data_IF_562737789871
#
_entry.id   IF_562737789871
#
_cell.length_a   1.000
_cell.length_b   1.000
_cell.length_c   1.000
_cell.angle_alpha   90.00
_cell.angle_beta   90.00
_cell.angle_gamma   90.00
#
_symmetry.space_group_name_H-M   'P 1'
#
loop_
_entity.id
_entity.type
_entity.pdbx_description
1 polymer ?
#
# COMPACT_ATOMS: atom_id res chain seq x y z
N UNK A 1 -17.22 15.81 -13.83
CA UNK A 1 -15.56 15.03 -13.91
C UNK A 1 -15.37 13.21 -14.93
N UNK A 2 -13.94 13.87 -15.71
CA UNK A 2 -14.39 12.60 -16.76
C UNK A 2 -13.14 11.69 -16.25
N UNK A 3 -13.50 10.28 -15.90
CA UNK A 3 -12.45 9.07 -15.68
C UNK A 3 -11.75 9.07 -17.26
N UNK A 4 -10.23 8.82 -16.46
CA UNK A 4 -9.70 8.65 -17.95
C UNK A 4 -8.86 6.94 -17.33
N UNK A 5 -9.52 6.18 -18.21
CA UNK A 5 -8.99 4.59 -18.30
C UNK A 5 -7.13 4.29 -18.94
N UNK A 6 -6.12 4.61 -18.44
CA UNK A 6 -4.53 3.75 -19.53
C UNK A 6 -5.00 2.59 -19.51
N UNK A 7 -4.77 2.37 -20.64
CA UNK A 7 -4.68 1.47 -21.00
C UNK A 7 -3.55 0.58 -20.80
N UNK A 8 -2.74 -0.57 -20.30
CA UNK A 8 -2.13 -1.26 -19.31
C UNK A 8 -0.61 -1.80 -19.72
N UNK A 9 -0.73 -1.81 -21.60
CA UNK A 9 0.32 -1.60 -22.56
C UNK A 9 1.12 -0.46 -22.61
N UNK A 10 0.53 0.74 -22.13
CA UNK A 10 1.43 1.87 -22.11
C UNK A 10 2.49 2.39 -21.04
N UNK A 11 2.06 1.28 -20.02
CA UNK A 11 3.15 1.40 -18.94
C UNK A 11 4.17 0.96 -18.87
N UNK A 12 4.31 0.19 -20.38
CA UNK A 12 5.85 -0.50 -20.21
C UNK A 12 6.62 0.30 -21.32
N UNK A 13 5.91 1.69 -21.70
CA UNK A 13 6.62 2.40 -22.75
C UNK A 13 6.17 3.90 -22.50
N UNK A 14 7.22 4.41 -21.29
CA UNK A 14 7.08 6.01 -20.74
C UNK A 14 7.00 7.29 -21.58
N UNK A 15 7.07 7.16 -22.88
CA UNK A 15 7.08 8.44 -23.70
C UNK A 15 5.98 8.18 -24.37
N UNK A 16 4.89 6.97 -24.41
CA UNK A 16 3.71 7.11 -25.14
C UNK A 16 2.97 7.10 -24.25
N UNK A 17 3.13 6.60 -22.81
CA UNK A 17 2.09 7.02 -21.12
C UNK A 17 2.24 8.29 -21.09
N UNK A 18 2.73 8.98 -21.13
CA UNK A 18 3.54 10.81 -20.91
C UNK A 18 2.49 11.16 -21.60
N UNK A 19 2.41 10.69 -23.14
CA UNK A 19 1.81 11.72 -24.63
C UNK A 19 0.32 11.63 -24.41
N UNK A 20 0.14 10.12 -23.97
CA UNK A 20 -1.22 9.60 -23.45
C UNK A 20 -1.46 10.74 -22.42
N UNK A 21 -1.14 10.99 -21.51
CA UNK A 21 -1.69 11.80 -19.93
C UNK A 21 -1.65 13.35 -20.32
N UNK A 22 -0.95 13.95 -21.34
CA UNK A 22 -1.07 15.21 -21.55
C UNK A 22 -1.64 15.15 -22.38
N UNK A 23 -2.01 14.20 -23.55
CA UNK A 23 -3.13 14.73 -24.59
C UNK A 23 -4.73 14.63 -24.25
N UNK A 24 -4.45 13.98 -22.99
CA UNK A 24 -5.95 13.93 -22.06
C UNK A 24 -6.21 14.72 -20.90
N UNK A 25 -4.98 15.69 -20.72
CA UNK A 25 -4.90 16.47 -19.60
C UNK A 25 -5.08 16.32 -18.39
N UNK A 26 -4.82 15.43 -17.72
CA UNK A 26 -5.20 14.30 -16.74
C UNK A 26 -4.63 15.84 -15.56
N UNK A 27 -5.69 15.70 -14.83
CA UNK A 27 -5.07 16.77 -13.96
C UNK A 27 -5.21 15.94 -12.47
N UNK A 28 -5.87 14.81 -11.95
CA UNK A 28 -5.51 13.59 -11.00
C UNK A 28 -5.24 12.46 -11.60
N UNK A 29 -4.27 11.87 -10.98
CA UNK A 29 -3.50 10.72 -10.92
C UNK A 29 -3.67 9.72 -9.59
N UNK A 30 -4.27 8.32 -9.52
CA UNK A 30 -4.52 7.74 -8.56
C UNK A 30 -4.22 6.15 -9.30
N UNK A 31 -2.55 6.38 -8.55
CA UNK A 31 -2.16 4.95 -8.72
C UNK A 31 -1.84 4.41 -7.73
N UNK A 32 -1.17 2.55 -7.87
CA UNK A 32 0.29 2.08 -7.58
C UNK A 32 1.50 3.14 -7.60
N UNK A 33 2.29 2.92 -6.03
CA UNK A 33 3.65 3.79 -5.88
C UNK A 33 4.42 2.85 -7.05
N UNK A 34 4.42 1.89 -7.16
CA UNK A 34 5.05 1.35 -8.41
C UNK A 34 5.00 1.48 -9.50
N UNK A 35 3.67 2.15 -10.21
CA UNK A 35 3.64 2.39 -11.29
C UNK A 35 4.33 4.22 -12.09
N UNK A 36 4.18 4.77 -10.38
CA UNK A 36 5.00 6.16 -10.59
C UNK A 36 6.39 5.85 -10.61
N UNK A 37 7.03 5.00 -9.09
CA UNK A 37 8.28 4.65 -9.00
C UNK A 37 8.78 4.10 -10.68
N UNK A 38 8.22 3.07 -11.67
CA UNK A 38 8.63 2.60 -12.80
C UNK A 38 8.69 3.95 -13.53
N UNK A 39 8.07 4.92 -14.03
CA UNK A 39 8.24 6.01 -14.74
C UNK A 39 9.52 6.79 -14.16
N UNK A 40 10.09 6.75 -12.79
CA UNK A 40 10.73 7.89 -12.50
C UNK A 40 12.19 6.92 -12.61
N UNK A 41 12.00 5.69 -12.65
CA UNK A 41 13.54 5.20 -12.84
C UNK A 41 13.55 4.80 -14.49
N UNK A 42 12.42 4.76 -15.14
CA UNK A 42 12.84 4.92 -16.68
C UNK A 42 12.99 5.95 -16.86
N UNK A 43 13.35 6.98 -16.04
CA UNK A 43 13.38 8.92 -16.57
C UNK A 43 12.54 9.47 -17.69
N UNK A 44 11.01 8.44 -17.62
CA UNK A 44 9.70 9.05 -18.70
C UNK A 44 9.59 10.58 -17.93
N UNK A 45 9.80 11.27 -16.75
CA UNK A 45 9.73 12.65 -16.43
C UNK A 45 11.08 13.74 -17.28
N UNK A 46 12.26 12.74 -17.67
CA UNK A 46 12.88 13.78 -18.77
C UNK A 46 12.74 13.74 -19.89
N UNK A 47 11.80 12.85 -20.59
CA UNK A 47 11.23 12.85 -21.71
C UNK A 47 10.29 14.26 -22.14
N UNK A 48 9.08 13.43 -21.16
CA UNK A 48 8.02 14.85 -20.47
C UNK A 48 7.22 14.80 -19.14
N UNK A 49 6.93 16.39 -19.16
CA UNK A 49 6.29 16.29 -17.91
C UNK A 49 5.15 16.63 -18.43
N UNK A 50 3.94 16.00 -17.18
CA UNK A 50 2.52 16.30 -17.44
C UNK A 50 2.34 17.90 -16.38
N UNK A 51 2.24 18.25 -16.77
CA UNK A 51 2.35 19.75 -16.49
C UNK A 51 0.35 20.19 -15.96
N UNK A 52 -0.64 19.49 -16.53
CA UNK A 52 -1.54 20.17 -16.33
C UNK A 52 -2.09 18.92 -14.59
N UNK A 53 -1.14 18.35 -14.26
CA UNK A 53 -1.22 17.64 -13.08
C UNK A 53 -1.57 18.45 -12.16
N UNK A 54 -2.74 18.17 -10.99
CA UNK A 54 -2.53 18.86 -9.58
C UNK A 54 -2.40 18.16 -7.93
N UNK A 55 -2.90 16.70 -8.55
CA UNK A 55 -3.07 16.02 -7.55
C UNK A 55 -2.85 14.56 -7.60
N UNK A 56 -1.52 14.12 -6.78
CA UNK A 56 -1.15 12.80 -7.38
C UNK A 56 -1.67 12.02 -5.91
N UNK A 57 -2.38 10.73 -6.03
CA UNK A 57 -2.34 10.05 -5.41
C UNK A 57 -1.79 8.69 -5.53
N UNK A 58 -1.44 7.87 -4.39
CA UNK A 58 -0.86 7.06 -4.50
C UNK A 58 -0.63 5.87 -3.45
N UNK A 59 -0.76 4.45 -3.84
CA UNK A 59 -0.87 3.95 -2.40
C UNK A 59 -0.58 2.35 -2.73
N UNK A 60 -0.62 1.12 -2.23
CA UNK A 60 -0.95 -0.65 -2.88
C UNK A 60 1.23 -0.72 -1.83
N UNK A 61 1.76 0.04 -1.94
CA UNK A 61 3.15 -0.20 -1.72
C UNK A 61 4.00 0.75 -1.18
N UNK A 62 5.27 0.10 -0.39
CA UNK A 62 5.62 1.78 0.41
C UNK A 62 6.52 2.38 -0.75
N UNK A 63 5.98 3.71 -1.03
CA UNK A 63 6.71 4.74 -1.84
C UNK A 63 8.19 4.95 -1.47
N UNK A 64 9.13 4.95 -2.22
CA UNK A 64 10.45 5.17 -1.51
C UNK A 64 10.76 6.48 -1.91
N UNK A 65 11.18 7.46 -1.49
CA UNK A 65 11.22 8.61 -1.02
C UNK A 65 12.20 9.07 -1.82
N UNK A 66 13.10 8.50 -2.21
CA UNK A 66 13.75 8.75 -3.62
C UNK A 66 13.55 8.93 -4.75
N UNK A 67 12.15 8.39 -5.05
CA UNK A 67 11.47 7.87 -6.50
C UNK A 67 10.59 8.97 -6.37
N UNK A 68 10.11 9.51 -5.05
CA UNK A 68 8.74 10.56 -4.84
C UNK A 68 9.47 11.89 -5.51
N UNK A 69 10.81 12.14 -4.76
CA UNK A 69 11.48 13.25 -5.14
C UNK A 69 11.39 13.60 -6.53
N UNK A 70 11.66 12.52 -7.31
CA UNK A 70 11.73 12.52 -8.77
C UNK A 70 10.88 13.13 -9.52
N UNK A 71 9.44 13.02 -8.83
CA UNK A 71 8.08 13.61 -9.56
C UNK A 71 7.74 14.91 -8.58
N UNK A 72 8.22 15.08 -7.25
CA UNK A 72 7.94 16.60 -6.40
C UNK A 72 8.93 17.39 -7.32
N UNK A 73 10.35 17.09 -7.53
CA UNK A 73 11.00 17.87 -8.65
C UNK A 73 10.48 18.25 -9.80
N UNK A 74 10.20 17.03 -10.83
CA UNK A 74 9.51 17.46 -11.48
C UNK A 74 8.01 18.58 -11.93
N UNK A 75 7.16 18.34 -10.85
CA UNK A 75 6.05 18.43 -10.51
C UNK A 75 5.94 19.59 -9.41
N UNK A 76 6.75 20.82 -9.31
CA UNK A 76 6.94 21.34 -7.99
C UNK A 76 5.26 22.17 -7.26
N UNK A 77 4.31 22.13 -8.01
CA UNK A 77 2.91 22.64 -7.88
C UNK A 77 2.37 21.43 -7.39
N UNK A 78 2.33 20.36 -7.41
CA UNK A 78 1.24 18.96 -7.40
C UNK A 78 0.98 18.69 -5.90
N UNK A 79 0.15 18.58 -5.25
CA UNK A 79 -0.08 17.72 -4.34
C UNK A 79 -0.05 16.50 -4.60
N UNK A 80 0.86 15.55 -3.13
CA UNK A 80 1.24 14.67 -3.30
C UNK A 80 0.34 13.54 -2.18
N UNK A 81 -0.18 12.69 -2.11
CA UNK A 81 -0.55 12.11 -1.26
C UNK A 81 -0.52 10.74 -0.86
N UNK A 82 -0.28 10.25 -0.12
CA UNK A 82 0.56 8.62 0.60
C UNK A 82 -1.10 8.57 0.88
N UNK A 83 -1.56 6.75 0.39
CA UNK A 83 -2.95 6.22 0.72
C UNK A 83 -2.66 4.80 1.65
N UNK A 84 -3.04 4.52 2.35
CA UNK A 84 -2.88 3.10 2.70
C UNK A 84 -4.15 2.61 3.13
N UNK A 85 -4.19 1.21 3.24
CA UNK A 85 -5.11 0.18 3.07
C UNK A 85 -5.53 -1.02 2.36
N UNK A 86 -5.71 -1.84 3.02
CA UNK A 86 -6.36 -3.13 2.50
C UNK A 86 -7.68 -3.20 1.57
N UNK A 87 -7.56 -4.65 0.67
CA UNK A 87 -9.15 -4.59 0.24
C UNK A 87 -10.10 -5.16 1.08
N UNK A 88 -10.45 -5.10 2.17
CA UNK A 88 -10.70 -5.54 3.18
C UNK A 88 -11.49 -4.17 4.00
N UNK A 89 -11.21 -3.38 3.48
CA UNK A 89 -11.78 -1.89 3.76
C UNK A 89 -12.18 -0.95 2.47
N UNK A 90 -12.10 -1.68 1.70
CA UNK A 90 -12.59 -1.09 0.56
C UNK A 90 -11.29 0.23 0.23
N UNK A 91 -10.62 -0.41 -0.57
CA UNK A 91 -9.20 0.15 -0.87
C UNK A 91 -8.22 0.95 -0.12
N UNK A 92 -8.52 1.96 0.92
CA UNK A 92 -8.07 2.82 1.47
C UNK A 92 -8.61 3.67 2.97
N UNK A 93 -7.63 3.49 3.78
CA UNK A 93 -8.62 4.02 5.57
C UNK A 93 -7.86 5.05 5.71
N UNK A 94 -6.54 4.88 5.54
CA UNK A 94 -5.78 6.15 6.01
C UNK A 94 -5.10 7.25 4.38
N UNK A 95 -4.69 8.14 4.89
CA UNK A 95 -3.99 9.49 3.81
C UNK A 95 -2.90 10.19 4.51
N UNK A 96 -1.94 10.46 4.34
CA UNK A 96 -0.89 11.71 4.24
C UNK A 96 -0.68 12.49 3.34
N UNK A 97 -1.32 13.88 3.28
CA UNK A 97 -0.54 14.73 1.99
C UNK A 97 1.15 15.18 2.63
N UNK A 98 1.42 15.21 1.43
CA UNK A 98 3.22 14.87 1.29
C UNK A 98 3.48 16.33 1.58
N UNK A 99 3.67 16.82 2.61
CA UNK A 99 3.74 18.60 2.81
C UNK A 99 5.15 18.90 2.58
N UNK A 100 6.42 18.18 2.95
CA UNK A 100 7.32 18.25 2.54
C UNK A 100 8.68 17.24 1.88
N UNK A 101 9.82 17.71 0.92
CA UNK A 101 10.71 17.03 0.61
C UNK A 101 11.28 16.12 1.66
N UNK A 102 11.50 14.27 1.43
CA UNK A 102 11.74 13.59 2.59
C UNK A 102 13.19 13.22 1.81
N UNK A 103 14.65 13.11 2.98
CA UNK A 103 14.99 12.34 3.22
C UNK A 103 15.71 11.09 3.05
N UNK A 104 17.25 10.81 2.00
CA UNK A 104 17.18 9.25 2.15
C UNK A 104 17.21 8.72 3.34
N UNK A 105 16.23 7.69 3.06
CA UNK A 105 16.36 6.62 4.71
C UNK A 105 14.77 7.25 5.23
N UNK A 106 14.63 8.50 5.11
CA UNK A 106 13.76 8.76 6.06
C UNK A 106 12.27 8.04 5.84
N UNK A 107 11.42 7.86 6.50
CA UNK A 107 9.76 6.37 6.31
C UNK A 107 8.93 7.87 6.10
N UNK A 108 7.96 7.87 4.68
CA UNK A 108 6.91 8.85 4.58
C UNK A 108 5.55 7.93 5.23
N UNK A 109 5.09 8.59 6.14
CA UNK A 109 3.42 8.26 7.13
C UNK A 109 2.83 7.72 6.31
N UNK A 110 2.09 6.42 6.77
CA UNK A 110 0.77 6.20 6.15
C UNK A 110 -0.09 7.24 6.56
N UNK A 111 -0.07 7.99 7.56
CA UNK A 111 -0.99 9.18 8.06
C UNK A 111 -2.17 9.00 8.77
N UNK A 112 -3.33 9.53 8.52
CA UNK A 112 -4.52 9.90 9.63
C UNK A 112 -5.50 8.67 8.70
N UNK A 113 -6.67 8.15 9.95
CA UNK A 113 -7.82 7.61 9.49
C UNK A 113 -8.81 8.56 8.50
N UNK A 114 -9.12 8.40 7.20
CA UNK A 114 -10.25 8.89 6.72
C UNK A 114 -11.22 9.52 7.83
N UNK A 115 -12.14 10.37 7.69
CA UNK A 115 -13.72 10.21 8.63
C UNK A 115 -14.34 9.26 8.04
N UNK A 116 -15.31 8.76 9.36
CA UNK A 116 -16.11 7.24 9.04
C UNK A 116 -15.31 6.16 9.39
N UNK A 117 -13.89 6.15 9.20
CA UNK A 117 -12.91 5.04 9.74
C UNK A 117 -12.73 5.08 10.80
N UNK A 118 -12.20 3.45 11.49
CA UNK A 118 -11.39 4.08 12.45
C UNK A 118 -10.01 3.23 12.54
N UNK A 119 -8.85 3.18 12.48
CA UNK A 119 -7.39 2.93 12.65
C UNK A 119 -6.82 2.51 13.63
N UNK A 120 -7.04 1.54 14.71
CA UNK A 120 -5.38 1.30 16.08
C UNK A 120 -4.74 0.31 15.86
N UNK A 121 -4.18 0.26 16.87
CA UNK A 121 -2.80 -0.30 16.84
C UNK A 121 -3.18 -1.47 18.24
N UNK A 122 -2.79 -3.22 17.75
CA UNK A 122 -2.69 -4.18 18.83
C UNK A 122 -1.70 -4.73 19.05
N UNK A 123 -1.26 -4.99 20.22
CA UNK A 123 -0.28 -5.62 20.55
C UNK A 123 -0.53 -7.14 20.70
N UNK A 124 0.10 -7.85 20.98
CA UNK A 124 0.44 -9.29 20.97
C UNK A 124 -0.73 -9.93 22.05
N UNK A 125 -0.87 -8.70 23.53
CA UNK A 125 -1.94 -9.14 24.41
C UNK A 125 -3.73 -8.89 23.89
N UNK A 126 -3.32 -8.26 22.89
CA UNK A 126 -4.60 -7.88 22.11
C UNK A 126 -5.07 -6.29 22.78
N UNK A 127 -4.20 -5.57 23.05
CA UNK A 127 -4.31 -4.43 24.00
C UNK A 127 -4.16 -3.22 23.08
N UNK A 128 -5.19 -2.42 22.72
CA UNK A 128 -4.58 -1.06 22.52
C UNK A 128 -3.82 -0.17 22.67
N UNK A 129 -2.75 -0.46 21.60
CA UNK A 129 -1.21 0.63 21.78
C UNK A 129 -1.52 2.16 21.67
N UNK A 130 -1.23 2.81 22.52
CA UNK A 130 -1.37 4.00 22.68
C UNK A 130 -0.13 5.12 22.64
N UNK A 131 1.25 4.40 23.20
CA UNK A 131 2.41 4.62 23.58
C UNK A 131 2.48 5.01 21.96
N UNK A 132 3.67 6.41 21.95
CA UNK A 132 4.39 6.58 20.73
C UNK A 132 5.53 5.81 19.99
N UNK A 133 6.26 5.22 18.91
CA UNK A 133 6.66 4.76 18.63
C UNK A 133 6.56 2.98 18.83
N UNK A 134 5.56 2.66 19.70
CA UNK A 134 5.41 1.50 20.03
C UNK A 134 4.75 0.28 18.94
N UNK A 135 5.28 -0.38 18.63
CA UNK A 135 4.72 -1.42 17.39
C UNK A 135 3.37 -2.10 17.91
N UNK A 136 2.48 -1.77 16.64
CA UNK A 136 1.21 -2.86 16.87
C UNK A 136 1.26 -3.61 15.72
N UNK A 137 -0.22 -4.82 15.59
CA UNK A 137 -1.28 -4.57 14.61
C UNK A 137 -2.08 -3.50 13.91
N UNK A 138 -1.74 -3.63 12.49
CA UNK A 138 -2.87 -2.23 12.56
C UNK A 138 -4.10 -3.13 12.16
N UNK A 139 -5.02 -2.28 12.84
CA UNK A 139 -6.64 -2.82 12.40
C UNK A 139 -7.30 -1.84 11.96
N UNK A 140 -8.07 -2.11 11.74
CA UNK A 140 -9.49 -1.06 11.10
C UNK A 140 -10.40 -1.54 10.84
N UNK A 141 -11.59 -0.84 10.69
CA UNK A 141 -13.04 -0.32 11.06
C UNK A 141 -13.87 0.78 10.86
N UNK A 142 -14.84 0.73 10.18
CA UNK A 142 -15.84 1.41 9.56
C UNK A 142 -16.79 0.87 8.39
N UNK A 143 -17.41 1.67 7.69
CA UNK A 143 -18.59 1.34 7.43
C UNK A 143 -18.49 0.51 5.80
N UNK A 144 -17.10 1.04 5.15
CA UNK A 144 -16.95 0.31 4.06
C UNK A 144 -16.20 -1.01 4.46
N UNK A 145 -16.01 -1.60 5.89
CA UNK A 145 -15.08 -2.62 5.59
C UNK A 145 -15.85 -4.06 4.96
N UNK A 146 -15.61 -5.06 4.26
CA UNK A 146 -16.17 -6.05 3.65
C UNK A 146 -16.86 -7.13 4.91
N UNK A 147 -17.48 -7.68 4.40
CA UNK A 147 -18.16 -9.15 4.77
C UNK A 147 -17.74 -9.81 5.45
N UNK A 148 -16.98 -10.20 4.58
CA UNK A 148 -15.51 -11.67 4.67
C UNK A 148 -15.33 -11.57 3.51
N UNK A 149 -15.08 -13.05 3.15
CA UNK A 149 -14.00 -13.61 2.38
C UNK A 149 -15.19 -14.47 2.09
N UNK A 150 -15.89 -14.28 0.34
CA UNK A 150 -16.94 -15.37 -0.36
C UNK A 150 -16.71 -16.74 0.13
N UNK A 151 -17.91 -17.66 0.44
CA UNK A 151 -17.44 -19.06 1.16
C UNK A 151 -16.09 -19.55 1.30
N UNK A 152 -15.35 -18.93 2.33
CA UNK A 152 -14.24 -18.89 3.46
C UNK A 152 -14.40 -18.22 4.87
N UNK A 153 -15.23 -19.05 5.19
CA UNK A 153 -15.56 -18.91 6.87
C UNK A 153 -14.92 -18.39 8.01
N UNK A 154 -13.37 -19.45 7.33
CA UNK A 154 -12.69 -20.10 8.57
C UNK A 154 -11.67 -18.60 8.25
N UNK A 155 -11.29 -18.37 7.37
CA UNK A 155 -10.35 -17.06 7.15
C UNK A 155 -11.05 -15.54 7.18
N UNK A 156 -12.17 -16.03 7.15
CA UNK A 156 -13.47 -14.49 7.54
C UNK A 156 -13.04 -14.56 9.30
N UNK A 157 -13.80 -15.61 10.21
CA UNK A 157 -13.37 -15.54 11.32
C UNK A 157 -11.96 -15.22 12.20
N UNK A 158 -10.83 -15.57 11.31
CA UNK A 158 -9.67 -15.26 11.74
C UNK A 158 -9.10 -14.09 11.77
N UNK A 159 -9.78 -13.32 10.58
CA UNK A 159 -9.14 -11.63 10.20
C UNK A 159 -10.47 -10.43 11.32
N UNK A 160 -11.96 -10.93 10.72
CA UNK A 160 -12.56 -10.12 11.35
C UNK A 160 -13.24 -10.88 12.49
N UNK A 161 -12.61 -9.60 13.22
CA UNK A 161 -13.34 -9.89 14.64
C UNK A 161 -14.21 -8.82 15.30
N UNK A 162 -15.01 -9.01 16.52
CA UNK A 162 -15.70 -8.10 17.25
C UNK A 162 -14.52 -7.63 18.12
N UNK A 163 -15.02 -5.76 18.65
CA UNK A 163 -14.00 -4.98 19.86
C UNK A 163 -15.49 -5.18 20.52
N UNK A 164 -15.54 -5.43 21.41
CA UNK A 164 -16.40 -5.11 22.77
C UNK A 164 -15.29 -4.05 23.98
N UNK A 165 -15.93 -2.72 24.08
CA UNK A 165 -15.47 -1.73 24.64
C UNK A 165 -17.10 -1.62 26.06
N UNK A 166 -17.40 -1.89 27.01
CA UNK A 166 -18.68 -2.09 27.56
C UNK A 166 -19.99 -2.59 26.48
N UNK A 167 -20.98 -1.38 26.57
CA UNK A 167 -22.20 -2.06 25.23
C UNK A 167 -22.07 -1.13 24.30
N UNK A 168 -20.68 -1.10 23.92
CA UNK A 168 -20.62 -0.78 22.45
C UNK A 168 -19.61 -1.76 22.07
N UNK A 169 -20.33 -2.05 20.89
CA UNK A 169 -19.08 -3.13 19.78
C UNK A 169 -19.47 -2.83 18.66
N UNK A 170 -18.33 -3.23 17.92
CA UNK A 170 -17.72 -3.01 16.40
C UNK A 170 -17.19 -4.24 15.65
N UNK A 171 -17.12 -4.16 14.55
CA UNK A 171 -16.62 -5.23 13.55
C UNK A 171 -15.40 -4.81 13.17
N UNK A 172 -13.70 -5.34 13.31
CA UNK A 172 -12.67 -4.73 12.95
C UNK A 172 -11.85 -5.47 12.12
N UNK A 173 -11.26 -5.32 11.08
CA UNK A 173 -10.10 -6.10 10.41
C UNK A 173 -8.93 -6.13 11.08
N UNK A 174 -8.05 -7.40 11.06
CA UNK A 174 -6.65 -7.55 11.20
C UNK A 174 -5.97 -7.62 10.06
N UNK A 175 -5.09 -6.29 9.77
CA UNK A 175 -4.58 -6.40 8.21
C UNK A 175 -3.56 -7.14 7.93
N UNK A 176 -2.94 -7.63 9.37
CA UNK A 176 -1.55 -8.64 9.56
C UNK A 176 -0.01 -7.38 8.85
N UNK A 177 -0.41 -6.34 8.99
CA UNK A 177 0.29 -5.03 8.72
C UNK A 177 1.02 -4.69 10.22
N UNK A 178 2.17 -4.28 10.38
CA UNK A 178 2.77 -3.86 11.79
C UNK A 178 2.81 -2.68 11.56
N UNK A 179 2.55 -1.41 12.47
CA UNK A 179 2.38 0.07 12.39
C UNK A 179 2.72 0.49 13.62
N UNK A 180 2.93 1.93 13.83
CA UNK A 180 3.23 2.56 14.75
C UNK A 180 2.80 4.16 14.74
N UNK A 181 2.64 4.63 16.01
CA UNK A 181 2.29 6.23 15.33
C UNK A 181 3.62 7.39 15.71
N UNK A 182 4.24 7.74 15.05
CA UNK A 182 5.36 8.79 15.55
C UNK A 182 4.84 9.93 16.01
N UNK A 183 6.00 10.67 16.79
CA UNK A 183 5.50 11.60 17.89
C UNK A 183 5.01 12.51 16.83
N UNK A 184 5.05 13.18 15.97
CA UNK A 184 3.95 13.92 14.92
C UNK A 184 2.76 13.41 14.80
N UNK A 185 1.47 12.19 15.68
CA UNK A 185 0.72 11.43 15.64
C UNK A 185 0.57 10.48 14.45
N UNK A 186 1.12 10.79 13.15
CA UNK A 186 1.26 10.51 12.14
C UNK A 186 1.07 8.57 12.36
N UNK A 187 0.59 7.82 11.35
CA UNK A 187 0.93 6.21 11.67
C UNK A 187 1.49 6.19 10.76
N UNK A 188 2.64 5.15 11.08
CA UNK A 188 4.08 4.43 10.19
C UNK A 188 3.73 3.34 10.18
N UNK A 189 3.94 2.69 8.85
CA UNK A 189 3.93 1.44 8.22
C UNK A 189 5.18 0.97 8.66
N UNK A 190 5.06 -0.25 9.31
CA UNK A 190 6.66 -1.15 9.87
C UNK A 190 6.76 -2.60 9.95
N UNK A 191 5.86 -3.12 8.58
CA UNK A 191 6.41 -4.14 7.59
C UNK A 191 5.04 -5.12 7.91
N UNK A 192 5.41 -6.20 8.20
CA UNK A 192 4.17 -7.16 8.01
C UNK A 192 4.48 -8.22 8.92
N UNK A 193 3.50 -9.29 9.92
CA UNK A 193 3.57 -10.03 10.74
C UNK A 193 3.88 -11.18 10.21
N UNK A 194 3.34 -11.41 9.27
CA UNK A 194 3.48 -13.25 7.85
C UNK A 194 4.26 -12.59 6.73
N UNK A 195 4.46 -13.39 6.02
CA UNK A 195 5.48 -13.73 4.70
C UNK A 195 4.92 -13.17 3.38
N UNK A 196 3.39 -12.82 3.65
CA UNK A 196 2.82 -11.62 2.24
C UNK A 196 3.65 -10.65 1.82
N UNK A 197 3.73 -10.49 0.66
CA UNK A 197 4.54 -9.27 0.20
C UNK A 197 3.46 -8.43 -1.15
N UNK A 198 3.54 -7.40 -0.90
CA UNK A 198 3.43 -6.37 -2.23
C UNK A 198 4.39 -6.27 -2.90
N UNK A 199 4.09 -6.94 -4.60
CA UNK A 199 5.33 -6.84 -5.50
C UNK A 199 4.48 -6.63 -7.28
N UNK A 200 5.09 -5.37 -7.51
CA UNK A 200 3.99 -4.53 -8.74
C UNK A 200 3.05 -5.16 -8.70
N UNK A 201 2.05 -4.05 -7.60
CA UNK A 201 0.79 -4.17 -7.54
C UNK A 201 -0.13 -5.27 -7.43
N UNK A 202 0.95 -6.31 -6.88
CA UNK A 202 0.11 -7.61 -6.89
C UNK A 202 0.30 -7.76 -5.51
N UNK A 203 -0.59 -8.15 -4.59
CA UNK A 203 -0.40 -8.57 -3.15
C UNK A 203 -0.82 -10.56 -3.26
N UNK A 204 0.49 -11.23 -2.85
CA UNK A 204 1.39 -12.36 -3.09
C UNK A 204 1.22 -12.85 -1.52
N UNK A 205 0.65 -14.10 -1.15
CA UNK A 205 1.13 -14.54 0.06
C UNK A 205 2.31 -15.99 -0.54
N UNK A 206 3.41 -15.85 -0.20
CA UNK A 206 5.04 -16.77 -0.71
C UNK A 206 4.18 -18.15 0.06
N UNK A 207 3.93 -18.17 0.96
CA UNK A 207 3.54 -19.42 1.00
C UNK A 207 2.29 -20.58 0.65
N UNK A 208 1.00 -19.82 -0.12
CA UNK A 208 0.93 -20.14 -1.46
C UNK A 208 1.37 -20.47 -2.51
N UNK A 209 2.35 -19.96 -2.89
CA UNK A 209 3.73 -20.35 -3.91
C UNK A 209 4.21 -21.59 -3.42
N UNK A 210 5.10 -21.48 -2.40
CA UNK A 210 5.33 -22.75 -1.41
C UNK A 210 4.28 -24.07 -1.99
N UNK A 211 3.41 -23.86 -1.45
CA UNK A 211 2.47 -25.14 -1.25
C UNK A 211 2.36 -25.46 -2.73
N UNK A 212 2.48 -24.40 -3.74
CA UNK A 212 1.75 -24.99 -5.18
C UNK A 212 3.19 -25.43 -6.03
N UNK A 213 4.44 -25.24 -5.17
CA UNK A 213 5.46 -25.95 -6.00
C UNK A 213 5.90 -27.16 -5.04
N UNK A 214 5.31 -27.18 -4.12
CA UNK A 214 5.27 -28.87 -3.05
C UNK A 214 4.43 -29.73 -3.51
N UNK A 215 3.12 -29.39 -4.37
CA UNK A 215 2.87 -30.17 -5.28
C UNK A 215 3.39 -31.17 -6.31
N UNK A 216 4.67 -30.53 -6.71
CA UNK A 216 5.73 -30.95 -7.68
C UNK A 216 6.20 -31.96 -7.41
N UNK A 217 6.12 -33.18 -8.59
CA UNK A 217 6.86 -34.25 -8.03
C UNK A 217 8.19 -34.30 -8.11
N UNK A 218 8.99 -34.79 -7.14
CA UNK A 218 10.32 -34.95 -6.50
C UNK A 218 10.49 -33.12 -5.94
N UNK A 219 9.59 -32.74 -5.29
CA UNK A 219 9.84 -31.51 -4.45
C UNK A 219 9.25 -31.84 -3.06
N UNK A 220 10.60 -31.94 -2.22
CA UNK A 220 9.84 -32.09 -0.53
C UNK A 220 9.51 -31.14 0.22
N UNK A 221 10.18 -30.03 -0.44
CA UNK A 221 10.08 -28.81 0.16
C UNK A 221 10.55 -27.84 -0.57
N UNK A 222 9.42 -26.47 -0.73
CA UNK A 222 9.85 -24.87 -0.69
C UNK A 222 9.97 -23.99 0.23
N UNK A 223 11.04 -23.15 -0.13
CA UNK A 223 10.48 -21.63 0.54
C UNK A 223 10.62 -20.29 -0.07
N UNK A 224 9.78 -20.04 -0.28
CA UNK A 224 10.44 -18.56 -1.35
C UNK A 224 10.55 -17.32 -0.86
N UNK A 225 11.23 -16.35 -1.40
CA UNK A 225 11.52 -15.39 -0.79
C UNK A 225 11.42 -13.98 -1.89
N UNK A 226 11.23 -12.85 -1.07
CA UNK A 226 11.30 -11.64 -2.12
C UNK A 226 13.25 -11.48 -1.92
N UNK A 227 13.91 -11.28 -3.09
CA UNK A 227 14.90 -10.37 -2.94
C UNK A 227 14.84 -8.98 -3.46
N UNK A 228 14.93 -8.00 -2.06
CA UNK A 228 14.60 -6.73 -2.52
C UNK A 228 15.76 -6.14 -3.15
N UNK A 229 16.80 -6.56 -3.27
CA UNK A 229 17.93 -5.47 -3.88
C UNK A 229 17.61 -5.62 -5.20
N UNK A 230 17.38 -6.88 -5.52
CA UNK A 230 16.67 -7.38 -7.34
C UNK A 230 15.15 -7.24 -7.61
N UNK A 231 14.67 -7.31 -6.82
CA UNK A 231 12.63 -6.74 -6.94
C UNK A 231 12.95 -7.94 -7.68
N UNK A 232 13.01 -9.38 -7.16
CA UNK A 232 12.88 -10.54 -7.78
C UNK A 232 12.69 -11.84 -6.51
N UNK A 233 11.36 -12.46 -7.13
CA UNK A 233 11.17 -13.90 -6.46
C UNK A 233 12.07 -14.91 -6.47
N UNK A 234 11.98 -15.50 -5.26
CA UNK A 234 12.95 -16.84 -5.47
C UNK A 234 12.26 -17.65 -4.96
N UNK A 235 12.35 -18.50 -5.57
CA UNK A 235 12.19 -20.29 -4.87
C UNK A 235 13.37 -20.83 -4.90
N UNK A 236 13.53 -21.78 -3.42
CA UNK A 236 14.56 -22.41 -3.11
C UNK A 236 13.81 -23.96 -3.02
N UNK A 237 14.05 -25.10 -3.73
CA UNK A 237 13.48 -26.87 -3.37
C UNK A 237 14.25 -27.70 -3.82
#
# INVERSE_FOLDING_TARGET
AELVIIPRHLFSTPSLLLDYICYRKVTVLIWAASALGLLAVLKGLEYKVPTEIKKIFFSGEVMPVKLLRIWQCALPGTEFVNLYGPTEITCNCTYYPVERVYEDGEKLPIGMPFEGRKVFLLDENMQIVTEPEKKGEICVAGESLALGYYRNREETDKHFKIWQAGEKSFRYYRTGDLGYRGADGNLYFAGRKDFQIKHMGHRIELEEIEARIEQVEGVRKCCCILDRRKNRLKAFY
#
